data_IF_702022258103
#
_entry.id   IF_702022258103
#
_cell.length_a   1.000
_cell.length_b   1.000
_cell.length_c   1.000
_cell.angle_alpha   90.00
_cell.angle_beta   90.00
_cell.angle_gamma   90.00
#
_symmetry.space_group_name_H-M   'P 1'
#
loop_
_entity.id
_entity.type
_entity.pdbx_description
1 polymer ?
#
# COMPACT_ATOMS: atom_id res chain seq x y z
N UNK A 1 -2.38 7.17 19.85
CA UNK A 1 -3.12 7.63 19.00
C UNK A 1 -3.77 6.44 18.54
N UNK A 2 -5.27 6.42 18.47
CA UNK A 2 -5.99 5.41 17.87
C UNK A 2 -6.27 5.51 15.64
N UNK A 3 -5.87 5.04 15.18
CA UNK A 3 -5.78 5.05 13.77
C UNK A 3 -7.19 3.87 13.81
N UNK A 4 -8.34 4.70 13.46
CA UNK A 4 -10.14 3.83 12.89
C UNK A 4 -9.78 3.42 11.61
N UNK A 5 -9.55 3.90 10.41
CA UNK A 5 -9.57 4.10 9.50
C UNK A 5 -8.51 3.92 8.76
N UNK A 6 -8.53 2.68 7.83
CA UNK A 6 -6.66 2.04 7.25
C UNK A 6 -7.07 1.85 5.93
N UNK A 7 -6.58 2.87 4.91
CA UNK A 7 -6.40 2.49 3.40
C UNK A 7 -5.27 1.36 3.64
N UNK A 8 -5.27 0.54 2.14
CA UNK A 8 -3.87 -0.47 2.30
C UNK A 8 -4.55 -0.74 0.68
N UNK A 9 -2.38 -0.51 0.11
CA UNK A 9 -2.26 -1.08 -1.56
C UNK A 9 -1.66 -2.79 -1.60
N UNK A 10 -1.74 -3.15 -2.31
CA UNK A 10 -1.09 -4.43 -2.27
C UNK A 10 -1.34 -5.30 -1.42
N UNK A 11 -2.92 -5.30 -0.92
CA UNK A 11 -3.56 -6.18 0.29
C UNK A 11 -3.16 -7.53 -0.38
N UNK A 12 -3.16 -7.97 -1.47
CA UNK A 12 -3.46 -9.36 -1.95
C UNK A 12 -2.46 -10.10 -2.23
N UNK A 13 -0.91 -9.23 -2.27
CA UNK A 13 -0.12 -9.86 -2.14
C UNK A 13 0.94 -10.30 -1.13
N UNK A 14 2.10 -11.36 -1.28
CA UNK A 14 2.79 -12.05 0.09
C UNK A 14 2.85 -11.58 1.02
N UNK A 15 2.96 -9.94 1.13
CA UNK A 15 3.24 -8.99 3.05
C UNK A 15 1.46 -8.96 2.91
N UNK A 16 1.37 -8.78 2.19
CA UNK A 16 -0.15 -7.82 2.02
C UNK A 16 -1.57 -8.56 2.64
N UNK A 17 -1.37 -9.88 2.16
CA UNK A 17 -2.84 -10.69 2.83
C UNK A 17 -2.55 -10.71 4.35
N UNK A 18 -1.13 -11.67 4.77
CA UNK A 18 -0.81 -11.27 6.06
C UNK A 18 -1.08 -10.23 7.12
N UNK A 19 -0.55 -8.93 6.70
CA UNK A 19 -0.42 -7.46 6.98
C UNK A 19 -2.63 -7.21 7.10
N UNK A 20 -3.10 -7.46 5.77
CA UNK A 20 -4.66 -6.99 5.66
C UNK A 20 -5.34 -7.97 7.04
N UNK A 21 -4.89 -9.08 7.41
CA UNK A 21 -5.28 -9.64 8.26
C UNK A 21 -5.39 -9.57 9.49
N UNK A 22 -4.37 -9.57 10.14
CA UNK A 22 -3.64 -8.99 10.90
C UNK A 22 -3.98 -7.36 11.44
N UNK A 23 -4.11 -6.03 10.42
CA UNK A 23 -4.68 -4.51 10.72
C UNK A 23 -6.28 -5.15 10.97
N UNK A 24 -7.22 -6.05 10.43
CA UNK A 24 -8.57 -6.48 10.47
C UNK A 24 -8.91 -6.88 12.19
N UNK A 25 -8.17 -8.16 12.42
CA UNK A 25 -7.66 -8.42 13.95
C UNK A 25 -7.70 -7.49 14.79
N UNK A 26 -7.03 -6.66 14.76
CA UNK A 26 -7.16 -5.12 15.69
C UNK A 26 -7.89 -4.29 15.61
N UNK A 27 -9.12 -4.78 14.55
CA UNK A 27 -10.34 -3.88 14.73
C UNK A 27 -10.54 -2.81 13.94
N UNK A 28 -9.55 -2.45 13.42
CA UNK A 28 -9.63 -1.72 12.08
C UNK A 28 -10.39 -1.40 11.14
N UNK A 29 -10.70 0.04 10.69
CA UNK A 29 -11.53 -0.70 9.52
C UNK A 29 -10.84 -0.53 8.24
N UNK A 30 -11.06 -1.52 7.16
CA UNK A 30 -10.15 -1.47 6.33
C UNK A 30 -10.67 -1.07 4.92
N UNK A 31 -9.52 -0.49 4.06
CA UNK A 31 -10.41 -0.20 2.45
C UNK A 31 -9.15 -0.77 2.29
N UNK A 32 -8.98 -1.56 1.10
CA UNK A 32 -8.44 -2.05 0.37
C UNK A 32 -8.43 -1.93 -1.34
N UNK A 33 -7.46 -1.65 -1.61
CA UNK A 33 -7.15 -0.93 -3.66
C UNK A 33 -7.20 -2.90 -4.01
N UNK A 34 -8.33 -2.78 -4.97
CA UNK A 34 -7.82 -3.88 -5.66
C UNK A 34 -8.33 -3.68 -7.34
N UNK A 35 -7.63 -3.90 -8.60
CA UNK A 35 -7.45 -4.28 -9.86
C UNK A 35 -8.72 -4.93 -10.13
N UNK A 36 -8.85 -5.83 -9.55
CA UNK A 36 -9.46 -7.30 -9.67
C UNK A 36 -10.55 -8.23 -8.78
N UNK A 37 -11.53 -8.96 -9.63
CA UNK A 37 -12.67 -9.27 -8.64
C UNK A 37 -12.23 -10.90 -7.98
N UNK A 38 -10.81 -11.24 -8.13
CA UNK A 38 -10.27 -12.81 -7.94
C UNK A 38 -9.90 -12.92 -6.10
N UNK A 39 -10.32 -11.89 -5.66
CA UNK A 39 -9.62 -11.85 -4.25
C UNK A 39 -11.08 -11.07 -3.47
N UNK A 40 -12.25 -11.15 -4.44
CA UNK A 40 -14.00 -10.20 -3.48
C UNK A 40 -13.90 -11.40 -2.01
N UNK A 41 -13.87 -12.74 -2.63
CA UNK A 41 -14.19 -13.58 -0.98
C UNK A 41 -12.95 -13.14 0.04
N UNK A 42 -12.04 -12.61 0.06
CA UNK A 42 -10.90 -12.62 0.75
C UNK A 42 -11.75 -10.90 1.52
N UNK A 43 -12.06 -10.24 1.41
CA UNK A 43 -12.53 -9.09 1.80
C UNK A 43 -13.73 -9.17 1.98
N UNK A 44 -14.85 -9.98 1.86
CA UNK A 44 -15.84 -10.56 2.38
C UNK A 44 -15.82 -10.91 3.56
N UNK A 45 -15.19 -12.00 3.59
CA UNK A 45 -14.81 -12.87 4.74
C UNK A 45 -13.89 -12.06 5.63
N UNK A 46 -13.17 -10.81 5.11
CA UNK A 46 -12.37 -9.81 6.68
C UNK A 46 -13.54 -8.50 6.95
N UNK A 47 -14.27 -8.74 6.13
CA UNK A 47 -15.30 -7.61 6.12
C UNK A 47 -14.78 -6.31 5.64
N UNK A 48 -14.04 -6.26 4.55
CA UNK A 48 -12.89 -4.99 4.23
C UNK A 48 -13.48 -4.65 3.17
N UNK A 49 -13.78 -3.09 3.11
CA UNK A 49 -14.72 -2.19 2.19
C UNK A 49 -13.62 -2.32 1.06
N UNK A 50 -13.91 -2.76 -0.55
CA UNK A 50 -13.28 -2.66 -1.32
C UNK A 50 -13.14 -1.25 -2.67
N UNK A 51 -12.07 -1.13 -2.75
CA UNK A 51 -12.11 -0.01 -3.57
C UNK A 51 -11.12 -0.53 -4.72
N UNK A 52 -12.08 -0.30 -6.28
CA UNK A 52 -11.54 -0.53 -7.61
C UNK A 52 -11.05 0.17 -7.76
N UNK A 53 -9.85 -0.19 -8.98
CA UNK A 53 -9.10 0.87 -8.98
C UNK A 53 -7.66 0.22 -9.08
N UNK A 54 -7.03 0.92 -9.72
CA UNK A 54 -5.28 1.18 -9.74
C UNK A 54 -4.48 2.57 -9.05
N UNK A 55 -3.15 2.34 -8.65
CA UNK A 55 -2.99 3.53 -8.28
C UNK A 55 -3.04 4.91 -8.62
N UNK A 56 -3.31 4.81 -10.22
CA UNK A 56 -3.68 6.08 -10.78
C UNK A 56 -5.27 6.37 -10.85
N UNK A 57 -5.98 5.86 -10.28
CA UNK A 57 -7.74 5.78 -10.60
C UNK A 57 -7.74 7.12 -9.85
N UNK A 58 -7.99 8.29 -10.44
CA UNK A 58 -8.17 9.67 -10.03
C UNK A 58 -9.69 9.57 -8.98
N UNK A 59 -10.83 8.73 -9.00
CA UNK A 59 -11.94 8.58 -8.70
C UNK A 59 -11.72 8.05 -6.87
N UNK A 60 -10.19 7.78 -6.46
CA UNK A 60 -9.78 6.86 -5.05
C UNK A 60 -10.15 7.71 -4.02
N UNK A 61 -10.39 9.63 -4.45
CA UNK A 61 -10.20 10.37 -3.50
C UNK A 61 -11.31 10.47 -2.84
N UNK A 62 -12.80 10.16 -4.32
CA UNK A 62 -14.08 10.25 -3.67
C UNK A 62 -14.99 9.13 -2.83
N UNK A 63 -14.23 8.17 -3.19
CA UNK A 63 -14.37 6.94 -2.60
C UNK A 63 -14.43 7.58 -0.97
N UNK A 64 -13.81 8.42 -0.58
CA UNK A 64 -12.91 8.38 1.14
C UNK A 64 -14.29 9.69 1.38
N UNK A 65 -14.83 10.30 0.88
CA UNK A 65 -15.75 11.39 0.90
C UNK A 65 -16.52 11.34 2.16
N UNK A 66 -16.77 10.28 2.83
CA UNK A 66 -17.56 10.02 3.46
C UNK A 66 -16.76 9.42 4.76
N UNK A 67 -15.45 9.10 4.81
CA UNK A 67 -14.73 8.42 5.94
C UNK A 67 -13.44 9.11 6.31
N UNK A 68 -12.87 9.38 7.34
CA UNK A 68 -11.66 10.05 7.69
C UNK A 68 -10.68 8.97 7.71
N UNK A 69 -9.72 8.83 6.29
CA UNK A 69 -8.51 7.78 6.83
C UNK A 69 -7.29 8.24 7.58
N UNK A 70 -7.55 7.09 8.50
CA UNK A 70 -6.24 7.68 9.15
C UNK A 70 -4.88 7.47 8.76
N UNK A 71 -4.48 6.40 8.30
CA UNK A 71 -3.40 5.82 7.83
C UNK A 71 -3.36 4.88 6.06
N UNK A 72 -2.56 5.14 5.44
CA UNK A 72 -2.23 4.59 4.41
C UNK A 72 -1.07 3.62 4.49
N UNK A 73 -1.08 2.33 4.18
CA UNK A 73 -0.44 1.05 4.28
C UNK A 73 -0.07 1.01 2.44
N UNK A 74 0.98 1.32 2.10
CA UNK A 74 1.53 1.46 0.41
C UNK A 74 2.72 0.01 0.38
N UNK A 75 2.05 -0.77 0.08
CA UNK A 75 2.68 -2.05 -0.12
C UNK A 75 2.47 -2.42 -1.69
N UNK A 76 1.71 -1.80 -2.25
CA UNK A 76 1.92 -1.95 -3.82
C UNK A 76 3.17 -1.84 -4.03
N UNK A 77 3.57 -2.46 -5.03
CA UNK A 77 5.13 -2.68 -6.10
C UNK A 77 5.31 -3.53 -7.04
N UNK A 78 5.70 -3.65 -7.70
CA UNK A 78 5.97 -4.57 -8.85
C UNK A 78 7.73 -4.94 -8.61
N UNK A 79 7.95 -6.04 -8.15
CA UNK A 79 9.54 -6.56 -7.80
C UNK A 79 9.70 -8.23 -8.98
N UNK A 80 9.94 -7.72 -10.04
CA UNK A 80 10.24 -8.72 -11.18
C UNK A 80 11.11 -8.45 -11.59
N UNK A 81 12.41 -9.70 -11.31
CA UNK A 81 13.97 -9.77 -11.72
C UNK A 81 13.85 -9.67 -13.21
N UNK A 82 14.68 -9.36 -14.26
CA UNK A 82 14.57 -9.33 -15.40
C UNK A 82 13.14 -8.93 -16.22
N UNK A 83 12.96 -8.15 -15.81
CA UNK A 83 11.88 -7.60 -16.54
C UNK A 83 11.68 -7.38 -17.43
N UNK A 84 10.84 -7.34 -18.54
CA UNK A 84 10.99 -7.22 -19.80
C UNK A 84 10.08 -6.09 -20.31
N UNK A 85 9.37 -5.75 -19.41
CA UNK A 85 8.94 -4.04 -19.21
C UNK A 85 9.48 -3.34 -18.09
N UNK A 86 10.90 -2.70 -18.05
CA UNK A 86 11.12 -1.26 -17.20
C UNK A 86 10.58 -0.56 -16.76
N UNK A 87 9.99 -0.05 -17.97
CA UNK A 87 9.05 1.27 -17.47
C UNK A 87 7.54 0.99 -17.24
N UNK A 88 7.23 -0.42 -17.19
CA UNK A 88 5.85 -0.67 -16.41
C UNK A 88 6.39 -0.73 -15.06
N UNK A 89 7.34 -0.83 -14.63
CA UNK A 89 8.10 -1.72 -13.16
C UNK A 89 8.54 0.00 -12.55
N UNK A 90 8.89 1.09 -13.24
CA UNK A 90 8.99 2.36 -13.04
C UNK A 90 7.94 2.88 -12.54
N UNK A 91 7.10 2.88 -13.27
CA UNK A 91 5.83 3.75 -13.09
C UNK A 91 5.02 3.06 -12.09
N UNK A 92 4.76 1.79 -12.01
CA UNK A 92 4.28 1.43 -10.87
C UNK A 92 5.25 1.53 -9.44
N UNK A 93 5.78 1.27 -9.50
CA UNK A 93 6.68 1.71 -7.99
C UNK A 93 7.60 3.11 -7.82
N UNK A 94 7.57 4.32 -8.53
CA UNK A 94 8.01 4.91 -8.42
C UNK A 94 6.24 6.10 -8.67
N UNK A 95 6.01 6.38 -10.03
CA UNK A 95 4.68 7.58 -10.50
C UNK A 95 3.75 6.57 -8.87
N UNK A 96 3.29 5.53 -8.78
CA UNK A 96 1.98 5.18 -7.95
C UNK A 96 2.50 5.42 -6.97
N UNK A 97 3.67 5.41 -6.27
CA UNK A 97 4.19 5.89 -5.12
C UNK A 97 3.97 7.70 -4.75
N UNK A 98 4.73 8.15 -5.81
CA UNK A 98 3.89 9.51 -5.59
C UNK A 98 2.47 10.00 -5.39
N UNK A 99 1.62 8.98 -6.32
CA UNK A 99 -0.10 9.19 -6.30
C UNK A 99 -0.27 8.92 -4.74
N UNK A 100 -0.06 8.02 -4.77
CA UNK A 100 -0.67 7.69 -3.20
C UNK A 100 -0.05 8.47 -1.96
N UNK A 101 1.14 9.14 -2.26
CA UNK A 101 1.45 10.28 -1.33
C UNK A 101 0.51 11.27 -1.70
N UNK A 102 0.65 11.82 -2.64
CA UNK A 102 -0.42 12.95 -2.90
C UNK A 102 -1.65 12.54 -2.36
N UNK A 103 -2.33 11.43 -2.71
CA UNK A 103 -3.75 10.95 -2.08
C UNK A 103 -4.02 11.36 -0.61
N UNK A 104 -2.31 10.72 0.09
CA UNK A 104 -2.46 10.58 2.07
C UNK A 104 -2.46 12.51 2.03
N UNK A 105 -1.81 13.09 1.64
CA UNK A 105 -1.46 14.91 1.86
C UNK A 105 -3.08 14.91 1.70
N UNK A 106 -3.84 14.92 0.25
CA UNK A 106 -5.09 15.32 0.14
C UNK A 106 -6.47 15.22 1.03
N UNK A 107 -6.17 13.60 1.45
CA UNK A 107 -6.84 13.21 2.84
C UNK A 107 -6.42 13.58 4.54
N UNK A 108 -5.57 13.98 4.48
CA UNK A 108 -4.60 15.11 5.78
C UNK A 108 -4.58 14.00 6.50
N UNK A 109 -4.08 12.56 6.11
CA UNK A 109 -4.21 11.29 7.14
C UNK A 109 -2.93 11.70 8.04
N UNK A 110 -2.83 10.61 8.95
CA UNK A 110 -1.72 10.73 10.69
C UNK A 110 -1.10 10.19 10.06
N UNK A 111 -0.33 8.67 9.19
CA UNK A 111 0.20 8.43 9.05
C UNK A 111 0.38 7.86 7.64
N UNK A 112 2.20 7.73 7.26
CA UNK A 112 1.89 6.88 5.86
C UNK A 112 3.01 6.32 6.33
N UNK A 113 2.85 4.80 5.93
CA UNK A 113 3.23 3.37 5.84
C UNK A 113 4.01 3.14 4.48
N UNK A 114 5.22 2.95 4.24
CA UNK A 114 5.76 2.43 2.67
C UNK A 114 6.55 1.32 2.99
N UNK A 115 6.19 0.45 2.32
CA UNK A 115 7.29 -1.09 2.22
C UNK A 115 8.24 -1.03 0.78
N UNK A 116 9.27 -0.13 1.70
CA UNK A 116 10.27 -0.09 1.00
C UNK A 116 11.20 -1.68 0.37
N UNK A 117 12.65 -1.50 0.40
CA UNK A 117 13.64 -2.16 -0.17
C UNK A 117 14.89 -2.37 0.49
N UNK A 118 15.09 -3.66 1.29
CA UNK A 118 16.57 -3.37 1.79
C UNK A 118 17.94 -2.80 0.81
N UNK A 119 17.61 -2.96 -0.12
CA UNK A 119 18.40 -2.62 -1.61
C UNK A 119 18.97 -0.86 -1.17
N UNK A 120 17.88 -0.09 -0.56
CA UNK A 120 17.81 1.35 -0.63
C UNK A 120 19.21 1.63 0.73
N UNK A 121 19.63 0.80 1.24
CA UNK A 121 20.37 0.74 2.51
C UNK A 121 21.86 0.75 2.00
N UNK A 122 22.01 0.05 0.64
CA UNK A 122 23.27 0.18 0.44
C UNK A 122 23.95 -1.05 0.49
N UNK A 123 25.14 -1.23 -0.12
CA UNK A 123 26.00 -2.23 -0.02
C UNK A 123 27.47 -1.86 0.34
N UNK A 124 28.04 -2.19 1.44
CA UNK A 124 29.68 -2.01 1.63
C UNK A 124 29.79 -3.01 2.15
N UNK A 125 31.13 -3.92 1.84
CA UNK A 125 31.78 -5.41 1.61
C UNK A 125 31.67 -5.75 3.20
N UNK A 126 31.07 -6.38 3.88
CA UNK A 126 31.68 -6.78 5.37
C UNK A 126 31.15 -6.00 6.35
N UNK A 127 30.10 -4.99 6.27
CA UNK A 127 29.29 -4.57 6.84
C UNK A 127 27.60 -4.94 7.06
N UNK A 128 27.06 -4.63 8.14
CA UNK A 128 25.42 -4.92 8.29
C UNK A 128 25.39 -3.38 8.47
N UNK A 129 24.06 -3.48 7.38
CA UNK A 129 23.42 -1.77 7.07
C UNK A 129 22.00 -1.79 7.99
N UNK A 130 21.74 -0.94 8.46
CA UNK A 130 20.60 -0.43 9.46
C UNK A 130 20.23 0.94 9.04
N UNK A 131 19.13 1.26 10.20
CA UNK A 131 18.72 2.75 9.87
C UNK A 131 19.13 4.09 9.66
N UNK A 132 20.97 3.72 10.21
CA UNK A 132 21.39 4.93 10.42
C UNK A 132 22.57 5.08 9.26
N UNK A 133 22.63 3.48 8.25
CA UNK A 133 23.15 3.73 7.18
C UNK A 133 23.23 4.80 6.30
N UNK A 134 24.14 5.51 5.74
CA UNK A 134 24.16 6.36 4.63
C UNK A 134 23.80 5.95 3.25
#
# INVERSE_FOLDING_TARGET
MKYNNIFITGSTGVVGKPLLRKIVNQGHNVFALSRSNNNDHLFSDLGVKKIEGDLFTEAIYDEFSDYNIDAIFHIAGVNKMCSKNPEGMFKANIEGTKEMLQLGNRLKIKKFIYTSSAVTLGEEIGTVSNELSD
#
